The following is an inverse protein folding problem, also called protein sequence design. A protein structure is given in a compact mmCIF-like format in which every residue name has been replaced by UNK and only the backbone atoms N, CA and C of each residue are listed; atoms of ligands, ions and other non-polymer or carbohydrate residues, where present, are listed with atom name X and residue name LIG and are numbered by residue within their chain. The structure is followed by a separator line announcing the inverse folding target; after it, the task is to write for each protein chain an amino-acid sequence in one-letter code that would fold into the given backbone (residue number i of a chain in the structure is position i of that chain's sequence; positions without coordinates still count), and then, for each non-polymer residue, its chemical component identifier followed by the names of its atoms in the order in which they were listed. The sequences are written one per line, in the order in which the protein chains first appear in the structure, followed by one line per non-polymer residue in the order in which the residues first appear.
data_IF_512331728408
#
_entry.id   IF_512331728408
#
_cell.length_a   1.000
_cell.length_b   1.000
_cell.length_c   1.000
_cell.angle_alpha   90.00
_cell.angle_beta   90.00
_cell.angle_gamma   90.00
#
_symmetry.space_group_name_H-M   'P 1'
#
loop_
_entity.id
_entity.type
_entity.pdbx_description
1 polymer ?
#
# COMPACT_ATOMS: atom_id res chain seq x y z
N UNK A 1 -66.85 16.30 9.86
CA UNK A 1 -65.81 17.34 8.73
C UNK A 1 -64.58 17.91 9.23
N UNK A 2 -63.01 16.80 8.85
CA UNK A 2 -62.10 17.32 9.42
C UNK A 2 -61.15 16.69 10.53
N UNK A 3 -61.17 15.33 10.42
CA UNK A 3 -60.02 14.69 11.15
C UNK A 3 -58.59 15.57 10.83
N UNK A 4 -58.30 15.56 12.69
CA UNK A 4 -57.05 16.43 12.70
C UNK A 4 -56.06 15.32 12.63
N UNK A 5 -55.13 15.26 11.56
CA UNK A 5 -53.85 14.11 11.02
C UNK A 5 -52.99 15.16 11.96
N UNK A 6 -52.29 15.27 12.83
CA UNK A 6 -51.26 15.50 13.48
C UNK A 6 -50.10 14.69 12.33
N UNK A 7 -49.72 15.38 11.65
CA UNK A 7 -48.71 15.06 10.40
C UNK A 7 -47.18 14.86 11.29
N UNK A 8 -46.56 14.10 12.11
CA UNK A 8 -45.34 13.81 12.77
C UNK A 8 -44.75 13.87 11.46
N UNK A 9 -43.49 14.88 11.70
CA UNK A 9 -42.11 14.80 10.61
C UNK A 9 -41.74 13.87 11.47
N UNK A 10 -41.16 13.03 10.68
CA UNK A 10 -40.23 12.02 11.22
C UNK A 10 -39.33 12.41 9.95
N UNK A 11 -38.76 13.30 9.31
CA UNK A 11 -37.54 12.72 8.04
C UNK A 11 -36.63 12.39 9.39
N UNK A 12 -36.12 11.16 8.85
CA UNK A 12 -35.57 10.33 9.46
C UNK A 12 -34.47 10.54 8.03
N UNK A 13 -33.54 11.82 7.96
CA UNK A 13 -32.18 11.59 7.59
C UNK A 13 -31.53 10.68 8.04
N UNK A 14 -30.95 9.92 7.73
CA UNK A 14 -30.31 8.61 8.04
C UNK A 14 -29.06 9.51 7.42
N UNK A 15 -28.42 10.57 7.49
CA UNK A 15 -26.74 11.03 7.25
C UNK A 15 -25.97 9.67 7.37
N UNK A 16 -26.18 7.94 6.65
CA UNK A 16 -25.17 7.65 6.62
C UNK A 16 -24.10 8.27 6.00
N UNK A 17 -22.82 9.08 7.01
CA UNK A 17 -21.58 9.92 6.63
C UNK A 17 -20.95 7.94 6.67
N UNK A 18 -21.33 7.28 5.81
CA UNK A 18 -20.22 5.88 6.10
C UNK A 18 -18.70 6.99 5.49
N UNK A 19 -18.10 6.97 6.56
CA UNK A 19 -16.77 7.72 6.30
C UNK A 19 -16.22 6.14 4.91
N UNK A 20 -15.67 6.77 4.05
CA UNK A 20 -14.85 6.14 3.05
C UNK A 20 -13.78 5.95 3.82
N UNK A 21 -13.59 5.10 4.36
CA UNK A 21 -11.78 4.17 4.75
C UNK A 21 -11.81 3.70 3.35
N UNK A 22 -10.68 4.38 3.18
CA UNK A 22 -10.28 3.99 1.59
C UNK A 22 -9.85 2.69 1.80
N UNK A 23 -10.30 1.52 0.83
CA UNK A 23 -10.09 0.42 0.06
C UNK A 23 -9.19 -0.24 0.99
N UNK A 24 -7.62 0.96 0.40
CA UNK A 24 -6.53 0.64 1.09
C UNK A 24 -6.30 -0.03 2.34
N UNK A 25 -6.58 0.70 3.09
CA UNK A 25 -6.74 0.28 4.98
C UNK A 25 -7.54 -0.98 5.15
N UNK A 26 -8.22 -1.65 4.15
CA UNK A 26 -8.63 -3.01 4.71
C UNK A 26 -7.98 -4.28 4.09
N UNK A 27 -6.88 -3.50 3.36
CA UNK A 27 -6.35 -5.21 2.85
C UNK A 27 -5.30 -5.32 4.11
N UNK A 28 -4.75 -6.77 3.27
CA UNK A 28 -3.59 -7.36 4.52
C UNK A 28 -2.74 -8.14 3.43
N UNK A 29 -1.01 -7.71 4.01
CA UNK A 29 -0.60 -8.19 2.88
C UNK A 29 0.68 -8.93 3.27
N UNK A 30 1.86 -9.74 3.13
CA UNK A 30 2.94 -10.20 3.85
C UNK A 30 4.16 -9.16 3.61
N UNK A 31 4.82 -9.16 4.64
CA UNK A 31 5.82 -8.02 4.56
C UNK A 31 7.12 -9.25 3.96
N UNK A 32 8.41 -8.73 3.33
CA UNK A 32 9.04 -9.52 2.47
C UNK A 32 10.00 -10.53 3.81
N UNK A 33 9.49 -10.88 5.05
CA UNK A 33 9.84 -11.90 5.88
C UNK A 33 8.69 -12.67 6.08
N UNK A 34 7.35 -12.99 5.39
CA UNK A 34 6.58 -13.48 5.25
C UNK A 34 5.18 -13.43 6.46
N UNK A 35 5.43 -12.37 7.28
CA UNK A 35 4.65 -12.17 8.09
C UNK A 35 3.42 -11.32 7.52
N UNK A 36 2.29 -11.70 8.38
CA UNK A 36 0.32 -10.65 7.42
C UNK A 36 0.40 -9.59 8.05
N UNK A 37 0.86 -8.27 7.58
CA UNK A 37 0.96 -6.96 7.96
C UNK A 37 -0.58 -6.25 7.50
N UNK A 38 -1.14 -5.46 8.79
CA UNK A 38 -2.35 -4.74 8.11
C UNK A 38 -2.04 -3.88 7.92
N UNK A 39 -2.40 -3.08 6.21
CA UNK A 39 -2.18 -1.54 5.88
C UNK A 39 -2.94 -0.62 6.56
N UNK A 40 -3.89 -1.46 7.45
CA UNK A 40 -4.64 0.15 8.18
C UNK A 40 -3.47 0.42 9.45
N UNK A 41 -2.11 0.13 9.46
CA UNK A 41 -1.24 0.27 10.48
C UNK A 41 -0.56 1.74 9.96
N UNK A 42 -1.10 2.04 8.86
CA UNK A 42 -0.18 3.47 7.97
C UNK A 42 -1.19 4.50 8.19
N UNK A 43 -2.46 4.46 9.32
CA UNK A 43 -3.64 5.34 9.11
C UNK A 43 -2.41 6.18 9.61
N UNK A 44 -3.13 7.49 8.77
CA UNK A 44 -2.81 9.35 8.90
C UNK A 44 -1.45 9.70 8.46
N UNK A 45 -0.45 8.53 7.95
CA UNK A 45 0.78 8.67 7.10
C UNK A 45 0.28 9.43 5.77
N UNK A 46 1.30 9.62 5.24
CA UNK A 46 1.37 9.63 3.48
C UNK A 46 2.00 8.23 3.36
N UNK A 47 1.17 7.84 2.67
CA UNK A 47 1.71 6.09 1.60
C UNK A 47 2.17 6.06 0.28
N UNK A 48 3.35 6.11 0.26
CA UNK A 48 4.23 6.01 -1.33
C UNK A 48 4.40 4.69 -1.75
N UNK A 49 3.09 4.20 -2.34
CA UNK A 49 3.19 2.76 -2.87
C UNK A 49 3.76 2.42 -3.82
N UNK A 50 5.01 1.49 -4.31
CA UNK A 50 5.95 1.50 -5.14
C UNK A 50 6.37 0.02 -5.79
N UNK A 51 6.49 -0.20 -6.23
CA UNK A 51 6.32 -1.86 -7.46
C UNK A 51 7.59 -1.30 -7.73
N UNK A 52 8.93 -2.10 -7.32
CA UNK A 52 10.03 -2.64 -7.37
C UNK A 52 10.35 -3.55 -8.27
N UNK A 53 11.81 -3.79 -8.53
CA UNK A 53 12.24 -4.57 -9.32
C UNK A 53 14.37 -4.51 -9.16
N UNK A 54 14.65 -5.87 -8.77
CA UNK A 54 16.44 -5.31 -8.52
C UNK A 54 16.87 -5.56 -10.10
N UNK A 55 16.46 -5.97 -11.13
CA UNK A 55 17.07 -6.45 -12.18
C UNK A 55 16.75 -5.37 -13.44
N UNK A 56 16.42 -4.38 -13.17
CA UNK A 56 15.79 -3.24 -13.90
C UNK A 56 16.86 -2.04 -14.23
N UNK A 57 16.49 -1.86 -15.39
CA UNK A 57 17.25 -0.36 -15.47
C UNK A 57 17.40 0.90 -14.99
N UNK A 58 15.68 0.87 -14.15
CA UNK A 58 15.57 2.21 -13.15
C UNK A 58 15.55 1.45 -11.93
N UNK A 59 16.80 0.28 -11.35
CA UNK A 59 16.96 0.21 -10.04
C UNK A 59 17.49 0.59 -8.99
N UNK A 60 18.53 1.96 -9.77
CA UNK A 60 19.05 2.97 -8.98
C UNK A 60 18.09 4.22 -8.32
N UNK A 61 16.87 3.85 -8.94
CA UNK A 61 15.92 4.86 -8.26
C UNK A 61 15.91 4.23 -6.68
N UNK A 62 16.06 2.99 -6.04
CA UNK A 62 16.19 3.12 -4.72
C UNK A 62 16.94 3.98 -3.98
N UNK A 63 18.09 4.12 -4.45
CA UNK A 63 18.87 5.79 -3.69
C UNK A 63 17.72 6.89 -3.84
N UNK A 64 17.45 7.00 -4.61
CA UNK A 64 16.03 8.45 -4.63
C UNK A 64 15.09 8.14 -3.42
N UNK A 65 14.21 7.22 -3.66
CA UNK A 65 13.58 6.92 -2.44
C UNK A 65 13.69 6.41 -1.33
N UNK A 66 15.27 5.94 -0.95
CA UNK A 66 15.77 6.17 0.36
C UNK A 66 15.94 7.46 1.30
N UNK A 67 16.56 8.35 0.36
CA UNK A 67 16.87 9.71 0.23
C UNK A 67 15.22 10.84 0.76
N UNK A 68 14.68 10.47 0.06
CA UNK A 68 13.29 11.10 0.47
C UNK A 68 12.41 10.47 1.65
N UNK A 69 12.57 8.81 1.96
CA UNK A 69 12.07 8.34 3.05
C UNK A 69 12.85 9.07 4.24
N UNK A 70 14.36 9.17 4.08
CA UNK A 70 15.10 9.32 5.39
C UNK A 70 14.86 10.89 5.52
N UNK A 71 14.81 11.73 4.49
CA UNK A 71 14.34 13.23 4.69
C UNK A 71 12.48 13.71 5.47
N UNK A 72 11.56 12.33 5.29
CA UNK A 72 9.99 13.05 5.41
C UNK A 72 9.92 11.68 6.42
N UNK A 73 10.33 11.06 6.11
CA UNK A 73 9.61 9.73 7.76
C UNK A 73 9.20 10.33 8.96
N UNK A 74 9.75 11.35 9.49
CA UNK A 74 9.52 11.75 10.64
C UNK A 74 8.45 12.66 10.54
N UNK A 75 8.27 13.42 9.33
CA UNK A 75 6.84 14.04 8.96
C UNK A 75 5.57 13.38 8.69
N UNK A 76 5.62 11.90 8.67
CA UNK A 76 4.99 11.01 8.18
C UNK A 76 4.67 10.84 6.92
N UNK A 77 5.50 10.98 6.28
CA UNK A 77 6.09 9.84 5.08
C UNK A 77 6.36 8.52 5.18
N UNK A 78 5.79 7.64 4.76
CA UNK A 78 5.93 6.01 4.18
C UNK A 78 6.31 5.59 3.13
N UNK A 79 7.27 4.28 2.87
CA UNK A 79 7.96 3.87 1.42
C UNK A 79 7.04 2.25 1.93
N UNK A 80 6.08 2.15 0.87
CA UNK A 80 6.08 0.67 0.93
C UNK A 80 6.34 -0.04 -0.26
N UNK A 81 7.70 -0.55 -0.32
CA UNK A 81 8.25 -0.86 -1.50
C UNK A 81 7.51 -2.73 -1.90
N UNK A 82 6.69 -3.12 -2.94
CA UNK A 82 6.27 -3.95 -3.43
C UNK A 82 7.06 -4.69 -4.84
N UNK A 83 8.13 -5.99 -4.23
CA UNK A 83 8.96 -6.40 -5.82
C UNK A 83 8.01 -7.12 -6.42
N UNK A 84 8.04 -6.79 -7.76
CA UNK A 84 7.34 -7.68 -8.73
C UNK A 84 7.94 -8.23 -10.06
N UNK A 85 7.85 -8.94 -10.58
CA UNK A 85 7.90 -9.90 -11.80
C UNK A 85 7.55 -9.63 -13.13
N UNK A 86 6.39 -8.66 -13.07
CA UNK A 86 5.22 -8.87 -14.02
C UNK A 86 5.81 -7.98 -15.75
N UNK A 87 7.03 -7.39 -15.26
CA UNK A 87 8.01 -6.61 -16.35
C UNK A 87 8.85 -7.45 -16.61
N UNK A 88 8.78 -8.15 -17.62
CA UNK A 88 10.83 -8.67 -18.24
C UNK A 88 11.14 -9.78 -17.57
N UNK A 89 10.72 -10.12 -16.22
CA UNK A 89 10.97 -11.23 -15.76
C UNK A 89 12.30 -10.31 -14.37
N UNK A 90 12.15 -8.97 -14.01
CA UNK A 90 13.27 -8.73 -13.78
C UNK A 90 13.33 -8.36 -12.07
N UNK A 91 12.72 -9.13 -11.39
CA UNK A 91 12.61 -9.38 -10.16
C UNK A 91 12.60 -11.60 -9.66
N UNK A 92 13.30 -11.92 -10.17
CA UNK A 92 12.88 -13.45 -10.12
C UNK A 92 13.81 -13.79 -8.86
N UNK A 93 14.04 -13.58 -7.82
CA UNK A 93 14.90 -14.03 -6.75
C UNK A 93 13.20 -13.83 -5.77
N UNK A 94 13.81 -14.99 -4.84
CA UNK A 94 12.95 -14.96 -3.38
C UNK A 94 12.91 -14.00 -2.58
N UNK A 95 11.72 -13.61 -2.35
CA UNK A 95 11.58 -12.49 -1.16
C UNK A 95 13.03 -12.04 0.21
N UNK A 96 13.50 -13.43 0.29
CA UNK A 96 14.82 -13.23 1.16
C UNK A 96 16.73 -12.61 0.30
N UNK A 97 16.53 -13.31 -1.56
CA UNK A 97 17.08 -12.73 -1.73
C UNK A 97 16.72 -11.22 -2.31
N UNK A 98 15.89 -11.06 -2.22
CA UNK A 98 15.29 -9.72 -2.78
C UNK A 98 15.55 -8.25 -1.63
N UNK A 99 15.23 -8.86 -0.49
CA UNK A 99 15.30 -8.61 0.73
C UNK A 99 17.20 -8.22 1.29
N UNK A 100 17.88 -8.90 0.93
CA UNK A 100 19.86 -8.61 0.32
C UNK A 100 19.88 -7.85 -0.19
N UNK A 101 19.67 -7.96 -1.15
CA UNK A 101 19.76 -7.17 -2.26
C UNK A 101 19.54 -5.42 -2.01
N UNK A 102 18.24 -5.37 -1.74
CA UNK A 102 17.90 -3.93 -1.24
C UNK A 102 18.47 -3.48 -0.03
N UNK A 103 18.95 -4.09 0.81
CA UNK A 103 19.54 -3.66 1.88
C UNK A 103 20.50 -3.38 2.09
N UNK A 104 21.90 -4.76 1.21
CA UNK A 104 22.91 -4.56 0.82
C UNK A 104 23.85 -3.83 0.07
N UNK A 105 23.16 -3.41 -1.35
CA UNK A 105 23.42 -2.80 -2.50
C UNK A 105 22.58 -1.46 -2.29
N UNK A 106 21.70 -0.75 -1.85
CA UNK A 106 20.74 0.25 -1.75
C UNK A 106 20.80 0.51 -0.41
N UNK A 107 20.72 -0.03 0.91
CA UNK A 107 20.78 0.38 2.42
C UNK A 107 18.96 0.60 2.32
N UNK A 108 18.47 0.00 1.90
CA UNK A 108 16.79 0.41 2.01
C UNK A 108 16.20 0.01 3.46
N UNK A 109 15.85 0.70 4.06
CA UNK A 109 14.98 0.94 5.52
C UNK A 109 13.76 0.68 5.51
N UNK A 110 12.97 1.59 4.34
CA UNK A 110 11.35 1.76 4.48
C UNK A 110 11.08 -0.18 3.90
N UNK A 111 9.67 0.02 4.53
CA UNK A 111 8.84 -1.28 4.35
C UNK A 111 9.20 -2.52 3.54
N UNK A 112 9.73 -3.14 3.30
CA UNK A 112 9.44 -4.17 2.08
C UNK A 112 8.37 -5.42 2.38
N UNK A 113 7.49 -5.64 0.96
CA UNK A 113 6.87 -6.56 1.12
C UNK A 113 7.04 -7.86 0.35
N UNK A 114 6.79 -9.03 0.60
CA UNK A 114 6.43 -10.59 -0.35
C UNK A 114 6.30 -9.94 -1.81
N UNK A 115 7.01 -10.29 -2.97
CA UNK A 115 6.53 -10.29 -4.41
C UNK A 115 5.22 -10.46 -4.41
N UNK A 116 5.06 -9.44 -5.29
CA UNK A 116 3.25 -9.70 -5.81
C UNK A 116 3.19 -9.27 -7.13
N UNK A 117 1.83 -9.72 -7.69
CA UNK A 117 1.57 -9.53 -8.82
C UNK A 117 0.78 -8.42 -8.92
N UNK A 118 1.46 -7.04 -10.04
CA UNK A 118 0.97 -5.91 -10.35
C UNK A 118 0.24 -5.22 -11.29
N UNK A 119 0.34 -7.08 -12.21
CA UNK A 119 0.16 -6.39 -13.98
C UNK A 119 -0.44 -7.80 -14.31
N UNK A 120 -1.44 -8.37 -15.07
CA UNK A 120 -1.92 -9.33 -15.29
C UNK A 120 -3.09 -9.82 -14.75
N UNK A 121 -3.38 -11.22 -15.36
CA UNK A 121 -4.43 -11.61 -14.73
C UNK A 121 -4.47 -11.99 -13.40
N UNK A 122 -3.70 -12.31 -12.57
CA UNK A 122 -3.34 -12.48 -11.58
C UNK A 122 -2.72 -11.76 -10.60
N UNK A 123 -2.92 -10.14 -10.98
CA UNK A 123 -2.88 -9.00 -10.57
C UNK A 123 -3.54 -9.10 -9.20
N UNK A 124 -3.00 -8.62 -7.40
CA UNK A 124 -3.15 -8.60 -6.53
C UNK A 124 -4.73 -7.31 -6.47
N UNK A 125 -5.36 -7.57 -6.01
CA UNK A 125 -6.55 -6.34 -5.70
C UNK A 125 -6.40 -5.13 -4.80
N UNK A 126 -5.33 -5.39 -4.39
CA UNK A 126 -4.21 -3.76 -3.94
C UNK A 126 -4.14 -2.90 -4.94
N UNK A 127 -3.40 -3.68 -6.16
CA UNK A 127 -3.23 -2.94 -7.20
C UNK A 127 -4.11 -2.97 -8.45
N UNK A 128 -5.40 -3.00 -8.69
CA UNK A 128 -6.31 -2.27 -9.29
C UNK A 128 -7.05 -1.52 -9.36
#
# INVERSE_FOLDING_TARGET
MKIFITLLMMFAMASGNGTVETAFYNFNVQNIDGEEVSLSEYKGKVVLVVNVASKCGYTPQYEGLQNIYEAHKDDGLIILGFPANNFNGQEPGSDEEIKQFCTLEYGVDFPMFSKVSVKGEDQAELFK
#
